data_IF_968887104846
#
_entry.id   IF_968887104846
#
_cell.length_a   1.000
_cell.length_b   1.000
_cell.length_c   1.000
_cell.angle_alpha   90.00
_cell.angle_beta   90.00
_cell.angle_gamma   90.00
#
_symmetry.space_group_name_H-M   'P 1'
#
loop_
_entity.id
_entity.type
_entity.pdbx_description
1 polymer ?
#
# COMPACT_ATOMS: atom_id res chain seq x y z
N UNK A 1 10.05 -3.35 -32.41
CA UNK A 1 10.02 -2.68 -31.20
C UNK A 1 8.90 -1.28 -30.86
N UNK A 2 8.40 -1.56 -29.82
CA UNK A 2 7.14 -0.62 -29.37
C UNK A 2 7.53 0.30 -27.94
N UNK A 3 7.97 1.22 -28.21
CA UNK A 3 8.53 2.07 -26.97
C UNK A 3 7.15 3.21 -26.77
N UNK A 4 6.13 2.20 -25.98
CA UNK A 4 5.02 2.87 -25.35
C UNK A 4 5.96 4.18 -24.80
N UNK A 5 5.13 5.61 -24.81
CA UNK A 5 5.23 6.65 -24.25
C UNK A 5 4.97 6.91 -23.09
N UNK A 6 5.34 6.23 -21.54
CA UNK A 6 5.07 6.33 -20.76
C UNK A 6 5.25 7.95 -19.96
N UNK A 7 4.05 8.67 -19.47
CA UNK A 7 4.30 10.04 -19.26
C UNK A 7 4.41 9.84 -17.82
N UNK A 8 5.40 9.21 -17.04
CA UNK A 8 5.82 9.22 -15.82
C UNK A 8 6.05 10.72 -14.98
N UNK A 9 5.33 11.67 -14.44
CA UNK A 9 5.45 12.64 -13.29
C UNK A 9 6.95 12.07 -12.96
N UNK A 10 7.82 12.11 -12.71
CA UNK A 10 8.56 12.08 -11.88
C UNK A 10 9.09 12.95 -11.28
N UNK A 11 8.46 12.76 -9.66
CA UNK A 11 8.73 13.87 -8.77
C UNK A 11 9.99 13.76 -7.98
N UNK A 12 10.09 14.91 -7.73
CA UNK A 12 11.82 15.76 -7.52
C UNK A 12 12.10 14.98 -6.42
N UNK A 13 13.47 14.04 -6.91
CA UNK A 13 14.39 13.34 -5.97
C UNK A 13 14.19 13.81 -4.35
N UNK A 14 13.09 13.32 -3.67
CA UNK A 14 13.33 13.67 -2.11
C UNK A 14 14.77 12.71 -1.76
N UNK A 15 15.47 13.10 -0.31
CA UNK A 15 16.39 12.29 0.00
C UNK A 15 15.69 11.31 0.97
N UNK A 16 15.92 9.75 1.63
CA UNK A 16 15.08 9.16 2.07
C UNK A 16 14.84 9.61 3.52
N UNK A 17 15.56 10.44 3.91
CA UNK A 17 15.62 10.84 5.56
C UNK A 17 14.48 11.94 5.23
N UNK A 18 14.48 12.83 4.10
CA UNK A 18 13.59 14.29 4.31
C UNK A 18 12.19 13.26 3.50
N UNK A 19 11.78 12.09 2.93
CA UNK A 19 11.13 11.66 2.75
C UNK A 19 10.03 11.17 3.90
N UNK A 20 11.25 10.23 4.90
CA UNK A 20 10.64 10.33 6.11
C UNK A 20 10.32 10.76 7.08
N UNK A 21 10.86 11.82 7.36
CA UNK A 21 10.50 13.44 8.21
C UNK A 21 9.01 13.51 7.73
N UNK A 22 9.15 14.21 6.13
CA UNK A 22 7.66 14.57 5.97
C UNK A 22 6.58 13.44 6.06
N UNK A 23 6.97 12.20 5.85
CA UNK A 23 5.88 11.25 6.06
C UNK A 23 5.21 10.70 7.30
N UNK A 24 6.21 11.33 8.26
CA UNK A 24 6.15 11.26 9.97
C UNK A 24 5.21 12.32 10.15
N UNK A 25 5.68 13.70 9.85
CA UNK A 25 4.90 14.85 9.91
C UNK A 25 3.34 14.98 9.68
N UNK A 26 2.81 14.31 7.96
CA UNK A 26 1.46 13.69 7.99
C UNK A 26 1.15 12.96 8.38
N UNK A 27 1.37 11.95 9.08
CA UNK A 27 1.05 11.32 10.00
C UNK A 27 0.61 11.92 11.13
N UNK A 28 1.45 12.77 11.76
CA UNK A 28 1.91 13.40 13.33
C UNK A 28 0.17 14.55 12.72
N UNK A 29 0.34 15.22 11.96
CA UNK A 29 -0.85 16.07 11.62
C UNK A 29 -2.26 15.65 11.09
N UNK A 30 -2.61 13.75 11.17
CA UNK A 30 -3.59 13.17 10.74
C UNK A 30 -3.73 13.25 8.89
N UNK A 31 -2.78 13.82 8.55
CA UNK A 31 -3.05 14.49 6.87
C UNK A 31 -2.50 12.96 6.38
N UNK A 32 -1.92 11.82 6.97
CA UNK A 32 -1.53 10.31 6.27
C UNK A 32 -1.73 9.14 7.33
N UNK A 33 -1.31 7.84 6.67
CA UNK A 33 -1.21 7.39 7.89
C UNK A 33 -0.55 5.92 7.26
N UNK A 34 1.10 5.58 7.85
CA UNK A 34 1.96 4.49 7.38
C UNK A 34 1.33 3.27 7.51
N UNK A 35 1.24 2.65 6.52
CA UNK A 35 0.22 0.92 6.31
C UNK A 35 1.50 0.20 6.95
N UNK A 36 2.42 0.06 6.29
CA UNK A 36 3.95 -0.56 6.17
C UNK A 36 5.29 -0.14 5.83
N UNK A 37 6.68 -0.17 6.69
CA UNK A 37 7.17 -0.18 6.34
C UNK A 37 8.68 -1.45 6.58
N UNK A 38 8.19 -2.63 5.16
CA UNK A 38 9.06 -3.41 5.30
C UNK A 38 10.60 -3.36 4.96
N UNK A 39 11.72 -3.74 5.46
CA UNK A 39 13.10 -3.88 4.90
C UNK A 39 13.36 -5.66 4.81
N UNK A 40 14.23 -5.96 3.54
CA UNK A 40 14.64 -6.83 3.57
C UNK A 40 15.99 -7.02 2.40
N UNK A 41 16.85 -7.50 2.57
CA UNK A 41 18.51 -7.59 2.62
C UNK A 41 18.37 -8.99 1.62
N UNK A 42 18.62 -9.09 0.38
CA UNK A 42 18.81 -9.91 -0.67
C UNK A 42 19.94 -9.73 -1.13
N UNK A 43 20.80 -10.98 -2.04
CA UNK A 43 21.45 -11.03 -2.80
C UNK A 43 20.99 -10.64 -4.28
N UNK A 44 22.05 -9.91 -4.80
CA UNK A 44 22.01 -9.65 -6.67
C UNK A 44 21.99 -11.08 -7.42
N UNK A 45 20.54 -10.93 -7.68
CA UNK A 45 20.43 -12.42 -8.62
C UNK A 45 19.60 -12.99 -8.12
N UNK A 46 19.01 -13.00 -6.64
CA UNK A 46 18.43 -14.23 -5.91
C UNK A 46 17.23 -13.30 -5.26
N UNK A 47 16.18 -14.36 -5.83
CA UNK A 47 15.00 -13.96 -4.75
C UNK A 47 14.97 -13.83 -3.94
N UNK A 48 14.18 -12.84 -2.32
CA UNK A 48 14.27 -13.11 -1.39
C UNK A 48 12.27 -12.81 -1.06
N UNK A 49 12.28 -12.73 0.33
CA UNK A 49 10.53 -13.30 0.79
C UNK A 49 10.56 -12.80 2.04
N UNK A 50 9.40 -11.61 2.07
CA UNK A 50 9.67 -11.46 3.77
C UNK A 50 7.87 -11.25 4.12
N UNK A 51 7.50 -12.15 5.29
CA UNK A 51 5.94 -12.17 6.00
C UNK A 51 6.32 -11.48 7.46
N UNK A 52 5.22 -10.48 7.61
CA UNK A 52 4.70 -10.62 9.08
C UNK A 52 3.78 -9.75 9.35
N UNK A 53 3.36 -11.05 10.16
CA UNK A 53 1.77 -11.28 10.07
C UNK A 53 1.42 -12.51 10.77
N UNK A 54 0.23 -13.15 10.38
CA UNK A 54 -0.26 -14.49 11.00
C UNK A 54 -1.19 -14.93 9.53
N UNK A 55 -1.81 -16.23 10.18
CA UNK A 55 -2.21 -16.89 9.13
C UNK A 55 -3.69 -16.96 9.74
N UNK A 56 -4.87 -16.94 9.08
CA UNK A 56 -6.56 -17.06 9.08
C UNK A 56 -6.75 -18.48 8.80
N UNK A 57 -7.23 -19.40 10.04
CA UNK A 57 -8.41 -20.67 9.22
C UNK A 57 -9.28 -20.50 8.18
N UNK A 58 -9.48 -20.71 7.30
CA UNK A 58 -10.49 -20.42 6.51
C UNK A 58 -11.36 -21.51 5.83
N UNK A 59 -12.54 -22.22 6.46
CA UNK A 59 -13.31 -23.70 6.80
C UNK A 59 -13.79 -23.11 4.99
N UNK A 60 -13.54 -24.53 4.31
CA UNK A 60 -14.26 -24.54 3.02
C UNK A 60 -14.99 -25.64 3.37
N UNK A 61 -16.10 -25.77 2.45
CA UNK A 61 -16.93 -26.90 2.42
C UNK A 61 -17.62 -27.36 1.30
N UNK A 62 -16.73 -28.63 0.97
CA UNK A 62 -17.49 -29.22 -0.41
C UNK A 62 -18.63 -30.09 -0.48
N UNK A 63 -19.00 -30.71 -1.07
CA UNK A 63 -19.90 -32.02 -1.02
C UNK A 63 -18.97 -32.73 -0.34
N UNK A 64 -19.40 -32.79 0.80
CA UNK A 64 -19.24 -34.29 1.86
C UNK A 64 -18.14 -34.12 2.38
N UNK A 65 -16.81 -33.28 2.25
CA UNK A 65 -15.81 -33.00 3.10
C UNK A 65 -15.81 -31.49 3.28
N UNK A 66 -15.63 -31.14 4.86
CA UNK A 66 -14.87 -29.93 5.31
C UNK A 66 -12.99 -30.05 5.55
N UNK A 67 -12.85 -28.69 4.62
CA UNK A 67 -11.45 -28.80 4.87
C UNK A 67 -10.83 -27.70 5.31
N UNK A 68 -10.14 -27.62 5.64
CA UNK A 68 -9.05 -26.08 6.76
C UNK A 68 -8.12 -25.29 5.89
N UNK A 69 -8.02 -24.56 5.11
CA UNK A 69 -7.33 -23.43 4.15
C UNK A 69 -6.63 -22.55 5.33
N UNK A 70 -5.20 -22.49 5.49
CA UNK A 70 -4.50 -21.24 6.27
C UNK A 70 -4.24 -20.14 5.10
N UNK A 71 -5.16 -19.29 5.07
CA UNK A 71 -4.45 -17.76 4.50
C UNK A 71 -3.68 -16.90 5.54
N UNK A 72 -2.60 -16.42 4.69
CA UNK A 72 -1.43 -15.26 4.94
C UNK A 72 -2.35 -13.70 5.25
N UNK A 73 -2.07 -13.57 5.83
CA UNK A 73 -2.14 -12.15 6.48
C UNK A 73 -1.47 -10.98 7.12
N UNK A 74 -0.96 -9.82 6.92
CA UNK A 74 -0.05 -8.94 6.99
C UNK A 74 0.87 -8.19 6.43
N UNK A 75 2.12 -8.64 6.06
CA UNK A 75 2.88 -7.63 5.23
C UNK A 75 3.53 -9.06 4.48
N UNK A 76 2.71 -9.13 2.92
CA UNK A 76 4.06 -9.92 2.56
C UNK A 76 5.13 -9.12 1.26
N UNK A 77 6.13 -9.20 1.29
CA UNK A 77 6.93 -8.55 0.47
C UNK A 77 7.54 -9.65 -0.29
N UNK A 78 8.13 -9.70 -1.61
CA UNK A 78 9.18 -10.57 -2.41
C UNK A 78 10.06 -9.54 -3.17
N UNK A 79 11.35 -9.55 -3.07
CA UNK A 79 12.03 -8.35 -3.48
C UNK A 79 13.09 -9.29 -4.54
N UNK A 80 13.55 -9.40 -5.83
CA UNK A 80 14.39 -10.12 -6.56
C UNK A 80 14.91 -8.69 -7.25
N UNK A 81 16.03 -8.42 -6.65
CA UNK A 81 17.05 -7.38 -7.27
C UNK A 81 18.30 -8.15 -8.47
N UNK A 82 18.58 -7.11 -9.77
CA UNK A 82 20.00 -8.17 -9.89
C UNK A 82 20.34 -6.11 -10.08
N UNK A 83 21.92 -6.10 -9.67
CA UNK A 83 23.06 -4.78 -9.28
C UNK A 83 24.21 -5.41 -10.13
N UNK A 84 24.53 -4.20 -11.01
CA UNK A 84 26.06 -4.53 -11.27
C UNK A 84 27.31 -3.87 -10.05
N UNK A 85 28.32 -3.67 -10.77
CA UNK A 85 29.17 -3.31 -10.13
C UNK A 85 29.36 -1.43 -9.75
N UNK A 86 28.17 -0.66 -11.27
CA UNK A 86 28.11 0.51 -11.03
C UNK A 86 27.35 1.11 -10.10
N UNK A 87 26.27 0.25 -9.99
CA UNK A 87 25.43 0.52 -9.17
C UNK A 87 24.16 0.67 -9.75
N UNK A 88 23.95 0.32 -11.08
CA UNK A 88 23.22 0.04 -11.70
C UNK A 88 21.85 -1.20 -11.39
N UNK A 89 20.96 -0.97 -11.79
CA UNK A 89 20.33 -2.24 -10.66
C UNK A 89 18.82 -2.11 -11.32
N UNK A 90 18.18 -3.74 -12.13
CA UNK A 90 16.77 -4.08 -12.27
C UNK A 90 16.14 -4.46 -10.95
N UNK A 91 14.95 -3.99 -10.62
CA UNK A 91 14.16 -4.55 -9.76
C UNK A 91 12.86 -5.20 -9.72
N UNK A 92 12.55 -6.61 -9.46
CA UNK A 92 10.94 -6.80 -8.92
C UNK A 92 10.78 -6.60 -7.88
N UNK A 93 9.57 -6.02 -7.55
CA UNK A 93 8.93 -5.48 -6.14
C UNK A 93 7.73 -6.35 -6.38
N UNK A 94 7.41 -6.91 -5.35
CA UNK A 94 5.83 -7.19 -5.16
C UNK A 94 6.01 -7.05 -3.96
N UNK A 95 4.89 -6.30 -3.02
CA UNK A 95 3.99 -5.88 -1.90
C UNK A 95 3.12 -6.27 -1.88
N UNK A 96 2.12 -7.05 -0.74
CA UNK A 96 0.90 -7.28 -0.20
C UNK A 96 0.95 -6.73 1.37
N UNK A 97 -0.28 -5.78 1.74
CA UNK A 97 -0.76 -5.41 2.42
C UNK A 97 -1.82 -5.89 3.02
N UNK A 98 -2.46 -6.61 4.02
CA UNK A 98 -3.50 -7.10 4.10
C UNK A 98 -4.43 -7.14 5.63
N UNK A 99 -5.25 -6.63 5.76
CA UNK A 99 -5.43 -6.28 7.31
C UNK A 99 -6.68 -7.32 7.54
N UNK A 100 -7.13 -7.73 8.51
CA UNK A 100 -8.39 -9.00 8.52
C UNK A 100 -9.28 -7.95 8.94
N UNK A 101 -10.42 -7.66 8.83
CA UNK A 101 -11.73 -7.13 9.67
C UNK A 101 -12.23 -8.20 9.97
N UNK A 102 -12.19 -8.44 11.29
CA UNK A 102 -13.22 -9.25 12.43
C UNK A 102 -14.38 -9.01 12.60
N UNK A 103 -14.88 -7.75 12.32
CA UNK A 103 -16.37 -6.58 12.82
C UNK A 103 -16.99 -6.76 11.64
N UNK A 104 -16.54 -7.56 10.57
CA UNK A 104 -17.28 -7.31 9.03
C UNK A 104 -16.97 -9.08 8.29
N UNK A 105 -18.14 -9.38 8.58
CA UNK A 105 -18.05 -11.27 7.74
C UNK A 105 -19.04 -11.56 6.99
N UNK A 106 -18.34 -11.88 5.82
CA UNK A 106 -19.72 -12.69 4.79
C UNK A 106 -19.89 -13.96 4.74
N UNK A 107 -21.06 -14.48 4.73
CA UNK A 107 -20.64 -15.48 5.35
C UNK A 107 -20.11 -16.37 6.75
N UNK A 108 -20.24 -15.62 7.81
CA UNK A 108 -18.64 -15.73 8.54
C UNK A 108 -17.65 -15.88 8.30
N UNK A 109 -17.34 -15.69 6.86
CA UNK A 109 -15.83 -15.50 6.62
C UNK A 109 -15.31 -14.16 6.85
N UNK A 110 -13.88 -14.02 7.66
CA UNK A 110 -13.15 -12.63 7.96
C UNK A 110 -13.33 -11.87 6.39
N UNK A 111 -13.52 -10.58 6.32
CA UNK A 111 -13.16 -9.92 4.91
C UNK A 111 -11.75 -9.73 5.50
N UNK A 112 -10.43 -9.34 4.15
CA UNK A 112 -9.54 -8.46 4.32
C UNK A 112 -9.69 -6.95 3.25
N UNK A 113 -9.14 -6.05 4.03
CA UNK A 113 -8.36 -4.88 3.15
C UNK A 113 -7.33 -5.47 2.62
N UNK A 114 -6.92 -5.59 1.46
CA UNK A 114 -5.65 -5.96 0.76
C UNK A 114 -5.15 -4.89 -0.14
N UNK A 115 -4.21 -4.13 0.20
CA UNK A 115 -3.27 -3.11 -1.19
C UNK A 115 -1.91 -4.31 -1.41
N UNK A 116 -2.39 -4.47 -2.93
CA UNK A 116 -1.06 -5.72 -3.92
C UNK A 116 -0.44 -4.43 -4.99
N UNK A 117 0.77 -4.65 -5.00
CA UNK A 117 1.61 -4.01 -6.05
C UNK A 117 2.28 -5.07 -6.49
N UNK A 118 2.77 -4.59 -7.91
CA UNK A 118 3.95 -5.51 -8.35
C UNK A 118 4.28 -4.30 -9.56
N UNK A 119 5.57 -4.03 -9.44
CA UNK A 119 6.47 -3.33 -10.06
C UNK A 119 7.82 -4.03 -10.64
N UNK A 120 7.70 -3.57 -11.64
CA UNK A 120 9.21 -4.10 -12.54
C UNK A 120 9.83 -2.69 -13.14
N UNK A 121 11.38 -2.13 -12.21
CA UNK A 121 11.67 -1.28 -12.97
C UNK A 121 13.50 -1.20 -12.94
N UNK A 122 13.80 -0.53 -13.89
CA UNK A 122 15.40 -0.04 -13.58
C UNK A 122 15.83 1.21 -13.05
N UNK A 123 16.99 0.99 -12.61
CA UNK A 123 17.69 2.26 -11.67
C UNK A 123 18.60 2.53 -12.63
N UNK A 124 19.27 3.96 -12.79
CA UNK A 124 20.89 3.96 -12.81
C UNK A 124 21.25 4.17 -11.68
N UNK A 125 20.97 4.23 -10.17
CA UNK A 125 21.76 4.81 -9.34
C UNK A 125 20.50 4.74 -8.34
N UNK A 126 20.71 4.12 -6.91
CA UNK A 126 20.23 3.96 -5.50
C UNK A 126 19.14 5.35 -5.28
N UNK A 127 17.62 5.37 -5.78
CA UNK A 127 17.35 6.28 -5.34
C UNK A 127 15.90 5.80 -4.94
N UNK A 128 14.91 6.71 -4.27
CA UNK A 128 14.12 6.39 -3.98
C UNK A 128 12.77 6.62 -5.45
N UNK A 129 12.17 5.63 -5.53
CA UNK A 129 11.17 5.55 -6.27
C UNK A 129 9.73 5.32 -6.32
N UNK A 130 8.71 6.37 -6.52
CA UNK A 130 7.03 6.51 -6.19
C UNK A 130 7.07 4.77 -7.48
N UNK A 131 6.40 3.80 -7.22
CA UNK A 131 6.15 2.72 -8.14
C UNK A 131 4.58 2.34 -8.04
N UNK A 132 3.22 2.63 -7.27
CA UNK A 132 2.19 3.05 -7.52
C UNK A 132 1.50 4.10 -6.42
N UNK A 133 0.57 4.71 -7.34
CA UNK A 133 -0.48 5.63 -6.70
C UNK A 133 -2.14 5.24 -6.95
N UNK A 134 -2.70 5.18 -5.85
CA UNK A 134 -3.84 4.94 -6.11
C UNK A 134 -5.07 6.10 -5.43
N UNK A 135 -5.67 6.84 -6.13
CA UNK A 135 -6.60 7.57 -5.67
C UNK A 135 -8.26 7.18 -5.86
N UNK A 136 -9.02 7.15 -4.73
CA UNK A 136 -10.17 6.80 -4.16
C UNK A 136 -10.83 8.22 -4.08
N UNK A 137 -11.84 8.67 -4.33
CA UNK A 137 -12.92 9.43 -4.51
C UNK A 137 -14.23 9.05 -3.74
N UNK A 138 -14.64 8.85 -2.95
CA UNK A 138 -15.89 8.58 -2.72
C UNK A 138 -17.13 10.09 -2.00
N UNK A 139 -17.92 10.42 -2.88
CA UNK A 139 -18.95 11.20 -2.68
C UNK A 139 -20.33 10.47 -2.64
N UNK A 140 -20.58 10.80 -1.08
CA UNK A 140 -22.03 10.30 -0.29
C UNK A 140 -22.81 11.72 -0.39
N UNK A 141 -23.94 12.04 -1.20
CA UNK A 141 -25.08 12.67 -0.28
C UNK A 141 -26.19 12.31 -0.07
N UNK A 142 -26.30 12.39 1.49
CA UNK A 142 -27.56 12.16 2.42
C UNK A 142 -28.14 13.21 2.42
N UNK A 143 -29.70 12.92 2.07
CA UNK A 143 -30.97 14.19 2.46
C UNK A 143 -31.51 13.37 3.35
N UNK A 144 -31.37 14.42 4.32
CA UNK A 144 -32.35 14.02 5.39
C UNK A 144 -33.49 14.75 5.44
N UNK A 145 -34.84 14.91 5.42
CA UNK A 145 -36.24 15.94 6.01
C UNK A 145 -37.28 15.17 5.95
N UNK A 146 -37.99 16.00 6.34
CA UNK A 146 -39.63 15.53 6.71
C UNK A 146 -40.27 15.22 5.24
N UNK A 147 -40.73 14.25 5.12
CA UNK A 147 -41.46 13.69 4.23
C UNK A 147 -42.75 14.72 3.73
N UNK A 148 -43.05 15.06 2.99
CA UNK A 148 -43.96 16.36 2.12
C UNK A 148 -43.19 18.09 2.95
N UNK A 149 -42.83 18.32 4.00
CA UNK A 149 -42.29 19.57 3.97
C UNK A 149 -41.01 19.90 3.26
N UNK A 150 -39.99 19.06 3.13
CA UNK A 150 -39.06 18.93 2.47
C UNK A 150 -39.21 19.46 0.53
N UNK A 151 -39.81 19.38 0.11
CA UNK A 151 -40.56 19.62 -0.98
C UNK A 151 -41.19 21.07 -1.41
N UNK A 152 -41.72 21.94 -0.39
CA UNK A 152 -41.77 23.08 -0.61
C UNK A 152 -41.08 23.98 -1.38
N UNK A 153 -40.83 24.66 -2.24
CA UNK A 153 -40.62 25.74 -2.78
C UNK A 153 -40.26 27.03 -1.35
N UNK A 154 -39.10 27.41 -1.28
CA UNK A 154 -38.93 28.42 -0.28
C UNK A 154 -39.02 27.81 1.26
N UNK A 155 -39.77 26.53 1.59
CA UNK A 155 -39.58 26.41 2.93
C UNK A 155 -38.63 25.06 3.24
N UNK A 156 -38.18 24.50 2.04
CA UNK A 156 -37.61 22.72 2.04
C UNK A 156 -36.42 23.10 2.70
N UNK A 157 -35.41 24.47 2.48
CA UNK A 157 -33.81 24.94 2.76
C UNK A 157 -34.23 24.36 4.50
N UNK A 158 -35.15 24.94 5.24
CA UNK A 158 -35.18 25.09 6.49
C UNK A 158 -35.79 23.54 7.24
N UNK A 159 -36.17 22.54 6.64
CA UNK A 159 -36.44 21.25 7.03
C UNK A 159 -35.72 20.06 5.82
N UNK A 160 -34.87 20.62 5.81
CA UNK A 160 -33.97 19.61 5.12
C UNK A 160 -32.25 19.95 4.96
N UNK A 161 -31.99 19.19 5.57
CA UNK A 161 -30.20 19.50 5.78
C UNK A 161 -29.68 18.00 4.71
N UNK A 162 -29.10 19.35 3.25
CA UNK A 162 -28.50 18.15 2.80
C UNK A 162 -27.19 17.59 3.60
N UNK A 163 -26.33 16.26 3.46
CA UNK A 163 -25.30 16.11 4.08
C UNK A 163 -24.42 15.68 3.20
N UNK A 164 -23.30 16.07 2.42
CA UNK A 164 -22.59 15.83 1.62
C UNK A 164 -21.40 14.76 2.39
N UNK A 165 -20.82 14.15 2.09
CA UNK A 165 -19.52 13.31 2.38
C UNK A 165 -18.80 13.06 1.44
N UNK A 166 -17.61 14.25 1.17
CA UNK A 166 -16.64 13.34 -0.04
C UNK A 166 -15.28 13.04 1.03
N UNK A 167 -14.86 11.60 0.32
CA UNK A 167 -13.59 10.83 1.14
C UNK A 167 -13.25 10.91 0.00
N UNK A 168 -11.44 11.28 0.20
CA UNK A 168 -10.35 11.23 -0.60
C UNK A 168 -9.55 10.26 -0.29
N UNK A 169 -9.19 9.20 -0.90
CA UNK A 169 -8.16 8.53 -0.03
C UNK A 169 -6.91 7.96 -1.37
N UNK A 170 -5.66 8.78 -0.62
CA UNK A 170 -4.18 8.06 -2.02
C UNK A 170 -3.28 7.19 -1.55
N UNK A 171 -3.45 5.55 -2.02
CA UNK A 171 -1.97 5.08 -1.39
C UNK A 171 -1.04 5.59 -2.29
N UNK A 172 0.05 5.68 -1.92
CA UNK A 172 1.35 5.81 -2.24
C UNK A 172 2.19 4.83 -2.45
N UNK A 173 3.07 4.24 -2.80
CA UNK A 173 4.03 3.21 -2.85
C UNK A 173 5.52 3.71 -2.82
N UNK A 174 6.45 3.52 -2.13
CA UNK A 174 7.75 3.99 -2.20
C UNK A 174 8.99 2.93 -2.12
N UNK A 175 9.58 2.75 -2.80
CA UNK A 175 10.87 1.55 -2.77
C UNK A 175 12.10 2.82 -2.63
N UNK A 176 13.05 2.17 -1.55
CA UNK A 176 14.69 3.25 -1.63
C UNK A 176 15.21 1.47 -1.87
N UNK A 177 15.70 1.12 -2.88
CA UNK A 177 16.80 0.40 -2.65
C UNK A 177 18.59 0.64 -2.39
N UNK A 178 18.94 0.12 -2.10
CA UNK A 178 20.69 0.23 -1.84
C UNK A 178 21.08 -1.13 -1.82
N UNK A 179 22.61 -0.78 -2.50
CA UNK A 179 23.50 -1.92 -2.63
C UNK A 179 24.58 -1.41 -1.37
N UNK A 180 24.91 -3.06 -1.20
CA UNK A 180 26.07 -3.07 -0.28
C UNK A 180 27.24 -3.96 -0.51
N UNK A 181 28.25 -3.55 -0.46
CA UNK A 181 29.42 -4.15 -0.77
C UNK A 181 29.30 -5.17 0.75
N UNK A 182 30.32 -6.55 0.28
CA UNK A 182 30.24 -7.15 1.61
C UNK A 182 30.97 -6.90 2.87
N UNK A 183 32.14 -6.07 2.26
CA UNK A 183 32.48 -4.76 3.43
C UNK A 183 31.93 -3.49 4.01
N UNK A 184 30.60 -3.69 3.19
CA UNK A 184 30.16 -2.68 4.04
C UNK A 184 29.02 -2.84 5.01
N UNK A 185 28.60 -4.16 4.67
CA UNK A 185 27.19 -4.75 4.99
C UNK A 185 27.38 -4.99 6.54
N UNK A 186 28.83 -5.24 7.23
CA UNK A 186 28.80 -5.51 8.51
C UNK A 186 28.54 -4.35 9.17
N UNK A 187 29.17 -3.02 8.52
CA UNK A 187 28.35 -1.85 9.77
C UNK A 187 27.31 -1.19 9.23
N UNK A 188 26.59 -1.91 8.41
CA UNK A 188 24.97 -1.39 8.51
C UNK A 188 24.07 -2.18 9.17
N UNK A 189 24.71 -3.48 9.24
CA UNK A 189 23.79 -4.17 10.25
C UNK A 189 23.87 -4.02 11.66
N UNK A 190 24.88 -3.31 12.48
CA UNK A 190 25.41 -2.45 13.75
C UNK A 190 24.08 -1.70 14.10
N UNK A 191 24.14 -0.75 13.21
CA UNK A 191 23.18 0.31 13.02
C UNK A 191 21.09 0.45 12.90
N UNK A 192 21.32 -0.40 12.07
CA UNK A 192 19.78 -0.45 11.91
C UNK A 192 19.60 -2.17 11.47
N UNK A 193 19.31 -2.93 13.22
CA UNK A 193 18.95 -4.36 13.87
C UNK A 193 17.24 -4.07 12.96
#
# INVERSE_FOLDING_TARGET
EAYGTYKTSVLPSVGSSELSAKLTLMESEGKGQILARPSLLSRSGEKSEFHAGGEMPIRISGWGSQSVEWKKYGILMSFHPVADTSGRMSLTVETEVSIPNLNQTTDQLPIFEVNRVKSYFDLDKSRTVVISGLIRQSESQFRQGLPYLSRIPILGRLFGSPKFTSRKTELLVFVTPKVFRPSELDSYKKVNP
#
